data_IF_266704537014
#
_entry.id   IF_266704537014
#
_cell.length_a   1.000
_cell.length_b   1.000
_cell.length_c   1.000
_cell.angle_alpha   90.00
_cell.angle_beta   90.00
_cell.angle_gamma   90.00
#
_symmetry.space_group_name_H-M   'P 1'
#
loop_
_entity.id
_entity.type
_entity.pdbx_description
1 polymer ?
#
# COMPACT_ATOMS: atom_id res chain seq x y z
N UNK A 1 -20.97 7.94 -13.47
CA UNK A 1 -20.77 6.00 -13.19
C UNK A 1 -19.33 5.60 -12.59
N UNK A 2 -19.68 5.33 -11.24
CA UNK A 2 -18.34 4.73 -10.54
C UNK A 2 -18.03 3.01 -11.12
N UNK A 3 -17.16 3.34 -11.73
CA UNK A 3 -16.45 2.18 -12.09
C UNK A 3 -16.53 0.80 -11.00
N UNK A 4 -17.03 -0.43 -11.44
CA UNK A 4 -16.72 -1.60 -10.85
C UNK A 4 -16.17 -1.29 -10.04
N UNK A 5 -16.10 -1.27 -8.19
CA UNK A 5 -15.01 -1.44 -7.50
C UNK A 5 -14.53 -2.90 -7.75
N UNK A 6 -13.71 -3.42 -8.05
CA UNK A 6 -12.50 -4.55 -8.22
C UNK A 6 -12.74 -4.71 -6.78
N UNK A 7 -13.59 -5.92 -6.55
CA UNK A 7 -14.28 -6.02 -4.78
C UNK A 7 -12.52 -7.38 -4.79
N UNK A 8 -11.67 -6.76 -4.27
CA UNK A 8 -10.50 -7.51 -4.21
C UNK A 8 -10.32 -7.38 -2.61
N UNK A 9 -10.32 -9.08 -1.84
CA UNK A 9 -10.01 -9.72 -0.59
C UNK A 9 -8.61 -9.47 -0.44
N UNK A 10 -7.65 -7.82 -0.16
CA UNK A 10 -6.58 -7.77 0.11
C UNK A 10 -6.69 -7.81 1.62
N UNK A 11 -5.69 -8.52 2.54
CA UNK A 11 -5.52 -8.34 3.69
C UNK A 11 -4.70 -6.54 3.65
N UNK A 12 -5.52 -5.99 4.28
CA UNK A 12 -4.77 -4.61 4.43
C UNK A 12 -3.71 -5.16 5.79
N UNK A 13 -2.64 -4.16 5.26
CA UNK A 13 -1.43 -4.40 6.81
C UNK A 13 -1.13 -3.13 6.72
N UNK A 14 -1.01 -2.47 8.02
CA UNK A 14 -0.01 -1.31 8.46
C UNK A 14 1.75 -1.17 9.30
N UNK A 15 2.31 -1.28 9.27
CA UNK A 15 3.41 -1.23 10.13
C UNK A 15 3.34 -1.16 11.54
N UNK A 16 3.51 -3.15 11.74
CA UNK A 16 3.32 -2.96 13.60
C UNK A 16 4.73 -2.24 13.68
N UNK A 17 4.83 -1.43 14.93
CA UNK A 17 6.27 -1.35 15.58
C UNK A 17 6.84 -2.82 15.83
N UNK A 18 7.91 -2.75 15.59
CA UNK A 18 9.04 -3.71 15.61
C UNK A 18 9.67 -3.31 16.70
N UNK A 19 9.51 -3.97 18.31
CA UNK A 19 9.90 -3.69 19.11
C UNK A 19 11.81 -4.22 18.74
N UNK A 20 12.72 -3.65 18.56
CA UNK A 20 13.88 -4.48 18.59
C UNK A 20 14.21 -5.74 19.64
N UNK A 21 13.10 -6.73 18.66
CA UNK A 21 13.18 -7.62 20.04
C UNK A 21 15.00 -8.25 20.27
N UNK A 22 15.06 -8.89 21.09
CA UNK A 22 16.24 -9.52 20.96
C UNK A 22 16.76 -10.55 20.43
N UNK A 23 16.87 -10.40 19.00
CA UNK A 23 17.10 -11.19 17.74
C UNK A 23 18.68 -11.89 17.83
N UNK A 24 18.95 -11.41 18.63
CA UNK A 24 20.81 -11.39 18.92
C UNK A 24 21.37 -13.19 19.56
N UNK A 25 19.47 -13.62 20.53
CA UNK A 25 19.30 -14.52 21.31
C UNK A 25 18.42 -15.73 20.54
N UNK A 26 18.40 -15.82 19.28
CA UNK A 26 17.73 -16.29 18.53
C UNK A 26 18.30 -16.47 17.10
N UNK A 27 19.73 -16.67 17.12
CA UNK A 27 20.73 -16.95 16.00
C UNK A 27 20.72 -18.06 15.18
N UNK A 28 19.60 -19.02 15.57
CA UNK A 28 19.77 -20.29 14.72
C UNK A 28 18.91 -20.54 13.62
N UNK A 29 18.97 -19.67 12.14
CA UNK A 29 17.89 -20.21 10.92
C UNK A 29 18.48 -19.10 10.13
N UNK A 30 17.81 -19.33 8.92
CA UNK A 30 17.43 -18.44 7.48
C UNK A 30 17.10 -17.06 7.75
N UNK A 31 18.01 -16.72 8.05
CA UNK A 31 17.71 -14.68 8.75
C UNK A 31 17.31 -14.10 7.26
N UNK A 32 16.64 -14.63 6.65
CA UNK A 32 16.21 -12.90 5.70
C UNK A 32 15.66 -11.98 6.66
N UNK A 33 16.49 -10.93 7.21
CA UNK A 33 16.34 -9.90 7.48
C UNK A 33 15.26 -9.05 7.37
N UNK A 34 14.07 -9.33 7.78
CA UNK A 34 12.89 -8.65 7.01
C UNK A 34 12.61 -7.77 8.23
N UNK A 35 13.35 -6.37 8.17
CA UNK A 35 13.14 -5.30 9.02
C UNK A 35 11.87 -5.04 7.86
N UNK A 36 10.33 -4.56 8.70
CA UNK A 36 9.36 -3.61 7.94
C UNK A 36 9.49 -2.35 7.51
N UNK A 37 10.98 -1.73 7.92
CA UNK A 37 11.63 -0.30 8.08
C UNK A 37 11.95 -0.08 6.23
N UNK A 38 12.46 -2.33 5.72
CA UNK A 38 12.60 -1.69 4.14
C UNK A 38 11.23 -1.58 3.26
N UNK A 39 10.71 -2.15 3.78
CA UNK A 39 9.11 -1.97 2.87
C UNK A 39 8.34 -0.74 3.15
N UNK A 40 8.46 0.41 4.58
CA UNK A 40 8.28 1.62 4.33
C UNK A 40 9.37 2.73 3.91
N UNK A 41 10.29 1.99 4.09
CA UNK A 41 11.42 2.85 2.68
C UNK A 41 10.78 3.04 1.57
N UNK A 42 10.80 1.69 0.64
CA UNK A 42 9.80 1.43 -0.49
C UNK A 42 9.29 2.26 -0.58
N UNK A 43 8.08 1.91 0.35
CA UNK A 43 6.99 2.59 0.02
C UNK A 43 7.02 4.03 0.26
N UNK A 44 8.16 4.54 0.81
CA UNK A 44 8.22 6.44 1.05
C UNK A 44 8.49 7.01 -0.74
N UNK A 45 9.36 6.12 -1.38
CA UNK A 45 10.23 5.97 -2.81
C UNK A 45 8.84 6.26 -3.23
N UNK A 46 8.18 5.09 -3.87
CA UNK A 46 7.04 4.87 -4.63
C UNK A 46 5.85 5.69 -4.52
N UNK A 47 6.04 6.03 -3.14
CA UNK A 47 4.18 7.17 -2.82
C UNK A 47 4.96 8.18 -3.60
N UNK A 48 6.22 8.73 -3.30
CA UNK A 48 6.74 9.94 -3.55
C UNK A 48 6.94 9.97 -5.31
N UNK A 49 6.80 9.01 -5.77
CA UNK A 49 7.21 8.74 -7.21
C UNK A 49 5.74 8.81 -8.23
N UNK A 50 4.50 7.64 -7.06
CA UNK A 50 3.19 8.09 -7.82
C UNK A 50 2.64 9.22 -8.01
N UNK A 51 3.36 10.17 -6.60
CA UNK A 51 2.65 11.34 -6.57
C UNK A 51 3.15 12.50 -7.72
N UNK A 52 4.29 12.34 -7.99
CA UNK A 52 5.25 13.23 -9.04
C UNK A 52 4.69 12.81 -10.22
N UNK A 53 4.21 11.55 -10.51
CA UNK A 53 3.81 11.41 -12.05
C UNK A 53 2.21 11.77 -12.13
N UNK A 54 1.55 11.89 -10.68
CA UNK A 54 0.27 12.03 -11.02
C UNK A 54 0.06 13.54 -11.32
N UNK A 55 0.84 14.14 -10.99
CA UNK A 55 1.05 15.85 -10.69
C UNK A 55 1.38 16.09 -11.93
N UNK A 56 2.50 15.89 -12.87
CA UNK A 56 2.97 15.94 -14.20
C UNK A 56 1.80 15.64 -14.92
N UNK A 57 1.10 14.38 -14.84
CA UNK A 57 0.28 13.96 -15.93
C UNK A 57 -1.11 14.87 -15.50
N UNK A 58 -1.72 15.40 -14.50
CA UNK A 58 -2.37 16.88 -14.19
C UNK A 58 -2.22 17.76 -14.96
N UNK A 59 -0.74 18.31 -14.91
CA UNK A 59 -0.46 19.12 -15.50
C UNK A 59 -0.31 19.34 -16.82
N UNK A 60 -0.33 18.20 -17.61
CA UNK A 60 -0.27 18.34 -19.08
C UNK A 60 -1.79 18.23 -19.14
N UNK A 61 -2.69 17.49 -18.63
CA UNK A 61 -4.17 17.47 -18.84
C UNK A 61 -4.50 19.04 -19.22
N UNK A 62 -4.54 19.73 -18.21
CA UNK A 62 -4.53 21.04 -17.82
C UNK A 62 -4.33 21.91 -19.14
N UNK A 63 -2.82 21.85 -19.35
CA UNK A 63 -1.86 22.21 -20.79
C UNK A 63 -3.11 22.02 -21.95
N UNK A 64 -3.17 20.40 -22.33
CA UNK A 64 -3.69 20.41 -23.05
C UNK A 64 -5.58 20.56 -23.34
N UNK A 65 -5.83 20.76 -22.23
CA UNK A 65 -7.33 21.16 -21.86
C UNK A 65 -7.33 22.27 -22.62
N UNK A 66 -6.46 23.39 -22.34
CA UNK A 66 -6.76 24.78 -22.72
C UNK A 66 -6.09 24.95 -23.75
N UNK A 67 -5.86 24.54 -24.73
CA UNK A 67 -5.23 24.51 -26.17
C UNK A 67 -5.85 24.16 -27.06
N UNK A 68 -7.00 23.16 -27.01
CA UNK A 68 -7.64 22.56 -28.03
C UNK A 68 -8.75 21.75 -27.57
N UNK A 69 -9.93 21.77 -28.40
CA UNK A 69 -10.87 21.04 -27.86
C UNK A 69 -11.23 19.60 -28.34
N UNK A 70 -10.33 19.28 -29.27
CA UNK A 70 -10.67 18.09 -30.01
C UNK A 70 -8.82 17.49 -29.82
N UNK A 71 -8.28 16.98 -28.88
CA UNK A 71 -7.03 16.48 -28.72
C UNK A 71 -7.79 14.93 -28.21
N UNK A 72 -7.48 13.87 -29.58
CA UNK A 72 -7.54 12.72 -28.87
C UNK A 72 -6.18 12.24 -27.77
N UNK A 73 -7.08 11.82 -27.28
CA UNK A 73 -6.70 11.60 -25.80
C UNK A 73 -6.05 9.77 -26.42
N UNK A 74 -4.68 10.05 -25.52
CA UNK A 74 -3.80 8.25 -25.95
C UNK A 74 -4.66 7.25 -24.96
N UNK A 75 -5.76 7.82 -24.13
CA UNK A 75 -6.56 7.11 -23.22
C UNK A 75 -7.98 7.39 -22.56
N UNK A 76 -8.52 6.53 -22.64
CA UNK A 76 -10.25 6.72 -22.26
C UNK A 76 -9.70 6.78 -20.82
N UNK A 77 -9.26 5.56 -19.95
CA UNK A 77 -8.70 5.72 -18.42
C UNK A 77 -7.42 5.23 -18.43
N UNK A 78 -7.12 6.40 -17.33
CA UNK A 78 -5.61 6.18 -16.76
C UNK A 78 -5.46 5.90 -15.10
N UNK A 79 -5.45 4.78 -15.36
CA UNK A 79 -5.08 3.65 -13.64
C UNK A 79 -3.55 4.04 -12.98
N UNK A 80 -3.07 4.55 -12.04
CA UNK A 80 -1.96 4.31 -11.61
C UNK A 80 -2.10 3.58 -10.38
N UNK A 81 -1.39 2.43 -10.32
CA UNK A 81 -1.14 1.33 -9.21
C UNK A 81 -0.22 1.21 -8.56
N UNK A 82 0.17 2.35 -7.34
CA UNK A 82 1.47 1.85 -6.65
C UNK A 82 1.89 0.48 -6.25
N UNK A 83 3.49 0.28 -6.57
CA UNK A 83 3.46 -1.09 -6.80
C UNK A 83 4.89 -1.20 -6.65
N UNK A 84 5.70 -2.13 -5.31
CA UNK A 84 6.58 -2.59 -4.73
C UNK A 84 6.68 -4.32 -5.46
N UNK A 85 7.85 -4.27 -6.24
CA UNK A 85 7.89 -6.02 -6.70
C UNK A 85 9.14 -5.73 -5.73
N UNK A 86 9.68 -7.21 -5.10
CA UNK A 86 10.04 -8.08 -4.06
C UNK A 86 10.78 -9.16 -4.35
N UNK A 87 11.68 -9.70 -4.20
CA UNK A 87 12.06 -11.10 -3.92
C UNK A 87 12.39 -11.72 -2.40
N UNK A 88 11.68 -11.25 -1.37
CA UNK A 88 11.91 -11.32 -0.28
C UNK A 88 10.27 -12.26 -0.14
N UNK A 89 10.57 -13.08 0.52
CA UNK A 89 9.20 -13.53 1.31
C UNK A 89 8.86 -12.54 2.10
N UNK A 90 7.07 -12.52 1.80
CA UNK A 90 6.07 -11.42 2.82
C UNK A 90 5.36 -12.39 3.67
N UNK A 91 5.06 -11.79 4.54
CA UNK A 91 4.57 -12.79 5.68
C UNK A 91 3.77 -11.79 6.70
N UNK A 92 2.80 -12.10 6.69
CA UNK A 92 1.85 -11.53 7.73
C UNK A 92 1.50 -12.27 9.39
N UNK A 93 1.91 -11.40 10.58
CA UNK A 93 1.71 -11.84 11.58
C UNK A 93 0.16 -11.74 11.89
N UNK A 94 -0.89 -12.73 12.29
CA UNK A 94 -1.37 -12.71 13.01
C UNK A 94 -1.63 -13.34 14.45
N UNK A 95 -2.43 -12.58 15.11
CA UNK A 95 -2.67 -12.58 16.98
C UNK A 95 -3.79 -11.92 17.26
N UNK A 96 -4.69 -12.78 18.66
CA UNK A 96 -5.38 -11.90 19.07
C UNK A 96 -5.32 -10.64 19.75
N UNK A 97 -5.68 -9.40 19.62
CA UNK A 97 -5.47 -8.13 20.12
C UNK A 97 -5.79 -8.39 21.93
N UNK A 98 -6.65 -9.29 22.36
CA UNK A 98 -6.26 -10.08 23.86
C UNK A 98 -5.02 -10.24 24.54
N UNK A 99 -4.09 -10.56 23.54
CA UNK A 99 -3.17 -11.42 23.81
C UNK A 99 -2.23 -10.44 23.69
N UNK A 100 -2.37 -8.57 23.55
CA UNK A 100 -1.03 -7.91 24.13
C UNK A 100 -1.13 -7.60 25.45
N UNK A 101 0.01 -7.49 25.93
CA UNK A 101 0.27 -7.19 27.13
C UNK A 101 0.01 -5.72 27.31
N UNK A 102 -0.93 -4.92 28.19
CA UNK A 102 -1.47 -3.96 28.54
C UNK A 102 0.06 -3.41 28.92
N UNK A 103 0.62 -3.72 29.62
CA UNK A 103 1.88 -2.69 30.38
C UNK A 103 2.84 -2.59 29.64
N UNK A 104 3.03 -3.60 28.54
CA UNK A 104 4.57 -3.16 27.13
C UNK A 104 4.29 -3.33 26.01
N UNK A 105 3.02 -3.18 25.44
CA UNK A 105 2.39 -3.54 24.69
C UNK A 105 2.97 -4.71 23.63
N UNK A 106 3.69 -5.84 24.26
CA UNK A 106 4.48 -6.97 23.71
C UNK A 106 3.61 -7.99 23.55
N UNK A 107 3.35 -8.70 22.63
CA UNK A 107 2.58 -10.09 22.29
C UNK A 107 3.61 -11.29 22.41
N UNK A 108 3.32 -12.10 23.15
CA UNK A 108 4.40 -13.64 23.34
C UNK A 108 4.38 -14.40 22.08
N UNK A 109 5.71 -14.61 21.91
CA UNK A 109 5.86 -15.62 20.56
C UNK A 109 4.98 -16.87 19.98
N UNK A 110 4.85 -17.18 21.61
CA UNK A 110 3.76 -18.90 21.43
C UNK A 110 2.55 -18.09 20.84
N UNK A 111 1.92 -16.93 20.91
CA UNK A 111 -0.06 -16.37 20.50
C UNK A 111 0.42 -16.10 19.29
N UNK A 112 1.68 -15.82 18.75
CA UNK A 112 1.68 -15.02 17.07
C UNK A 112 1.67 -16.38 15.80
N UNK A 113 1.13 -16.03 15.16
CA UNK A 113 1.10 -16.99 13.76
C UNK A 113 1.90 -16.02 12.63
N UNK A 114 2.77 -16.53 11.93
CA UNK A 114 3.46 -15.92 11.07
C UNK A 114 2.58 -16.63 9.58
N UNK A 115 2.07 -16.06 8.46
CA UNK A 115 1.51 -16.61 7.69
C UNK A 115 2.54 -16.29 6.29
N UNK A 116 3.08 -17.07 5.18
CA UNK A 116 3.61 -16.70 4.14
C UNK A 116 2.62 -16.00 3.10
N UNK A 117 2.61 -15.15 2.12
CA UNK A 117 2.00 -13.79 1.43
C UNK A 117 2.54 -13.90 0.19
N UNK A 118 1.80 -13.97 -0.63
CA UNK A 118 2.46 -13.97 -2.33
C UNK A 118 2.43 -12.34 -2.64
N UNK A 119 1.44 -11.90 -2.09
CA UNK A 119 0.94 -10.12 -2.25
C UNK A 119 0.84 -9.84 -1.19
N UNK A 120 0.77 -8.08 -0.62
CA UNK A 120 0.58 -7.12 0.23
C UNK A 120 -0.62 -6.12 0.13
N UNK A 121 -1.58 -5.73 0.23
CA UNK A 121 -1.98 -4.29 0.58
C UNK A 121 -1.19 -3.47 1.67
N UNK A 122 -0.09 -3.12 1.54
CA UNK A 122 0.83 -1.99 2.59
C UNK A 122 -0.29 -0.59 2.78
N UNK A 123 -0.12 -0.20 3.76
CA UNK A 123 -1.24 1.29 3.79
C UNK A 123 0.08 2.22 4.51
N UNK A 124 0.81 3.17 3.77
CA UNK A 124 1.74 3.86 3.70
C UNK A 124 0.72 5.35 4.46
N UNK A 125 1.65 5.80 5.64
CA UNK A 125 1.01 7.06 5.81
C UNK A 125 1.92 8.11 5.41
N UNK A 126 1.42 9.00 4.59
CA UNK A 126 1.47 9.75 3.81
C UNK A 126 2.31 11.22 4.80
N UNK A 127 3.16 11.52 4.32
CA UNK A 127 3.73 13.03 5.33
C UNK A 127 2.84 14.38 4.86
N UNK A 128 2.29 15.06 5.95
CA UNK A 128 1.46 16.32 5.28
C UNK A 128 1.46 16.39 4.07
N UNK A 129 2.96 16.90 3.37
CA UNK A 129 3.23 17.44 2.23
C UNK A 129 3.23 16.70 1.31
N UNK A 130 2.55 15.64 1.45
CA UNK A 130 2.14 14.67 0.11
C UNK A 130 0.38 14.40 0.18
N UNK A 131 -0.26 14.80 1.38
CA UNK A 131 -1.42 14.72 1.68
C UNK A 131 -2.71 15.35 0.23
N UNK A 132 -3.18 14.76 -0.38
CA UNK A 132 -3.86 15.65 -1.18
C UNK A 132 -5.27 16.10 -0.90
N UNK A 133 -5.74 16.99 -1.34
CA UNK A 133 -6.72 17.38 -1.24
C UNK A 133 -7.96 17.02 -2.01
N UNK A 134 -8.91 16.88 -1.52
CA UNK A 134 -10.18 15.96 -2.38
C UNK A 134 -10.81 16.96 -3.48
N UNK A 135 -11.33 16.84 -4.09
CA UNK A 135 -11.57 17.63 -5.44
C UNK A 135 -13.32 17.85 -4.86
N UNK A 136 -13.96 16.97 -4.15
CA UNK A 136 -15.14 17.03 -3.68
C UNK A 136 -15.15 17.47 -1.98
N UNK A 137 -14.68 18.61 -1.36
CA UNK A 137 -14.17 18.75 0.32
C UNK A 137 -16.01 18.50 0.79
N UNK A 138 -16.79 18.84 0.09
CA UNK A 138 -18.24 18.86 0.77
C UNK A 138 -18.75 17.06 0.72
N UNK A 139 -18.25 16.49 -0.13
CA UNK A 139 -18.54 14.89 -0.15
C UNK A 139 -18.13 13.95 0.50
N UNK A 140 -16.75 13.95 0.93
CA UNK A 140 -16.00 13.77 1.94
C UNK A 140 -16.52 14.04 3.03
N UNK A 141 -16.67 15.13 3.62
CA UNK A 141 -17.50 15.96 4.91
C UNK A 141 -18.69 14.95 5.01
N UNK A 142 -19.75 15.10 4.36
CA UNK A 142 -20.29 14.42 4.35
C UNK A 142 -20.55 13.07 4.64
N UNK A 143 -19.39 12.21 3.83
CA UNK A 143 -19.06 10.54 4.39
C UNK A 143 -17.95 10.48 5.73
N UNK A 144 -18.45 11.31 6.20
CA UNK A 144 -17.46 11.32 7.49
C UNK A 144 -16.12 10.89 7.23
N UNK A 145 -15.28 10.72 6.31
CA UNK A 145 -13.96 10.40 5.73
C UNK A 145 -12.97 11.31 5.88
N UNK A 146 -12.48 11.50 7.48
CA UNK A 146 -11.69 12.45 7.61
C UNK A 146 -10.12 11.91 7.21
N UNK A 147 -10.03 10.57 7.07
CA UNK A 147 -8.79 10.40 6.40
C UNK A 147 -8.17 9.86 5.35
N UNK A 148 -9.30 10.50 3.93
CA UNK A 148 -9.10 11.04 3.32
C UNK A 148 -7.66 11.67 2.15
N UNK A 149 -6.87 10.96 1.66
CA UNK A 149 -5.55 11.51 1.41
C UNK A 149 -4.63 11.26 2.22
N UNK A 150 -4.47 10.61 3.62
CA UNK A 150 -3.82 10.58 4.72
C UNK A 150 -2.68 9.51 4.06
N UNK A 151 -3.32 8.09 3.62
CA UNK A 151 -2.61 7.11 3.35
C UNK A 151 -2.49 6.82 2.07
N UNK A 152 -1.60 6.29 1.46
CA UNK A 152 -1.80 5.73 0.07
C UNK A 152 -1.25 3.88 0.47
N UNK A 153 -2.38 3.18 -0.41
CA UNK A 153 -2.29 1.71 -0.44
C UNK A 153 -1.46 1.44 -1.74
N UNK A 154 -0.22 0.68 -1.44
CA UNK A 154 0.72 0.25 -1.92
C UNK A 154 0.62 -1.36 -2.15
N UNK A 155 0.73 -1.56 -3.40
CA UNK A 155 0.30 -3.27 -3.57
C UNK A 155 2.45 -3.44 -3.41
N UNK A 156 2.30 -4.54 -2.91
CA UNK A 156 3.83 -5.50 -2.35
C UNK A 156 3.64 -6.67 -2.83
N UNK A 157 4.09 -7.28 -3.76
CA UNK A 157 3.89 -8.42 -4.42
C UNK A 157 5.73 -9.27 -4.93
N UNK A 158 5.29 -10.50 -4.69
CA UNK A 158 6.66 -11.09 -4.33
C UNK A 158 7.44 -11.39 -6.45
N UNK A 159 8.00 -11.50 -6.38
CA UNK A 159 7.78 -11.20 -8.16
C UNK A 159 7.89 -12.59 -9.01
N UNK A 160 8.29 -13.54 -8.11
CA UNK A 160 7.84 -14.93 -8.17
C UNK A 160 6.58 -15.18 -8.64
N UNK A 161 5.51 -14.53 -7.81
CA UNK A 161 4.02 -14.56 -8.25
C UNK A 161 4.04 -13.35 -8.98
N UNK A 162 4.24 -12.29 -9.64
CA UNK A 162 3.98 -11.45 -10.23
C UNK A 162 2.99 -11.53 -11.49
N UNK A 163 3.58 -12.40 -12.21
CA UNK A 163 2.54 -13.15 -13.20
C UNK A 163 1.01 -13.38 -12.78
N UNK A 164 0.65 -14.11 -12.09
CA UNK A 164 -0.38 -14.58 -11.13
C UNK A 164 -1.34 -13.18 -10.77
N UNK A 165 -0.26 -12.56 -10.13
CA UNK A 165 -0.87 -10.96 -9.55
C UNK A 165 -1.44 -10.45 -10.78
N UNK A 166 -0.72 -10.13 -11.69
CA UNK A 166 -1.20 -9.33 -12.75
C UNK A 166 -2.76 -10.04 -13.51
N UNK A 167 -2.41 -11.01 -13.43
CA UNK A 167 -3.29 -11.98 -14.31
C UNK A 167 -4.74 -11.80 -13.81
N UNK A 168 -5.05 -11.70 -12.13
CA UNK A 168 -6.02 -11.60 -11.05
C UNK A 168 -6.24 -9.99 -11.27
N UNK A 169 -5.21 -9.32 -11.59
CA UNK A 169 -5.87 -7.54 -11.57
C UNK A 169 -6.64 -7.42 -13.12
N UNK A 170 -6.28 -7.96 -14.29
CA UNK A 170 -6.74 -8.30 -14.98
C UNK A 170 -8.29 -8.48 -15.34
N UNK A 171 -8.53 -9.91 -14.31
CA UNK A 171 -9.82 -10.51 -14.18
C UNK A 171 -10.52 -10.18 -13.29
N UNK A 172 -10.33 -8.98 -12.62
CA UNK A 172 -11.14 -8.23 -11.47
C UNK A 172 -11.27 -9.04 -9.93
N UNK A 173 -10.28 -10.60 -10.16
CA UNK A 173 -10.41 -11.34 -8.89
C UNK A 173 -9.45 -11.33 -8.17
N UNK A 174 -8.33 -10.50 -7.82
CA UNK A 174 -6.99 -10.11 -7.23
C UNK A 174 -7.39 -10.22 -5.52
#
# INVERSE_FOLDING_TARGET
>A
MLSPMISLEWIPTSDAWETRGKYLEYRKGDKTKTSNSAISQAAHQIALATKAVLDEELRNNKVLSAKSTNIEKPYDHQIFIPTIVTTAKLFTCKFDSKDINEKNGEIPFSKVTLEEQPYLLYEYPLPVHFHSTPLDKVGVLKAGNNDFGTRMDILVVNSAKLPEFLSKLENGNA
#
